data_IF_983086689239
#
_entry.id   IF_983086689239
#
_cell.length_a   1.000
_cell.length_b   1.000
_cell.length_c   1.000
_cell.angle_alpha   90.00
_cell.angle_beta   90.00
_cell.angle_gamma   90.00
#
_symmetry.space_group_name_H-M   'P 1'
#
loop_
_entity.id
_entity.type
_entity.pdbx_description
1 polymer ?
#
# COMPACT_ATOMS: atom_id res chain seq x y z
N UNK A 1 -43.32 -11.73 0.12
CA UNK A 1 -41.94 -12.82 0.14
C UNK A 1 -40.81 -11.70 -0.20
N UNK A 2 -39.99 -11.42 1.22
CA UNK A 2 -39.06 -10.57 1.23
C UNK A 2 -37.87 -10.89 -0.07
N UNK A 3 -37.31 -9.95 -0.87
CA UNK A 3 -35.76 -10.57 -1.56
C UNK A 3 -35.45 -10.89 -0.46
N UNK A 4 -34.00 -11.94 -0.23
CA UNK A 4 -33.32 -12.45 0.49
C UNK A 4 -31.72 -11.66 0.19
N UNK A 5 -31.84 -10.46 -0.50
CA UNK A 5 -30.46 -10.24 -1.37
C UNK A 5 -31.08 -8.63 -1.38
N UNK A 6 -30.18 -7.82 -1.15
CA UNK A 6 -30.45 -6.25 -1.68
C UNK A 6 -30.61 -6.20 -3.22
N UNK A 7 -31.40 -5.83 -4.07
CA UNK A 7 -31.13 -4.80 -5.57
C UNK A 7 -30.19 -4.71 -5.93
N UNK A 8 -29.39 -4.08 -5.05
CA UNK A 8 -27.43 -3.72 -5.60
C UNK A 8 -27.03 -4.78 -5.67
N UNK A 9 -27.03 -5.30 -4.62
CA UNK A 9 -26.18 -7.13 -5.25
C UNK A 9 -26.38 -7.38 -5.92
N UNK A 10 -27.46 -7.73 -6.51
CA UNK A 10 -27.88 -8.72 -7.26
C UNK A 10 -28.15 -8.26 -8.36
N UNK A 11 -27.71 -6.83 -8.89
CA UNK A 11 -26.95 -6.17 -10.05
C UNK A 11 -26.09 -6.56 -10.45
N UNK A 12 -25.01 -6.70 -9.08
CA UNK A 12 -23.85 -6.25 -9.30
C UNK A 12 -23.24 -7.83 -9.75
N UNK A 13 -23.82 -8.29 -8.54
CA UNK A 13 -23.67 -10.05 -8.68
C UNK A 13 -23.96 -9.95 -11.00
N UNK A 14 -25.04 -9.71 -11.28
CA UNK A 14 -25.15 -10.06 -12.66
C UNK A 14 -24.45 -9.34 -13.62
N UNK A 15 -23.58 -7.91 -13.26
CA UNK A 15 -22.85 -7.14 -14.07
C UNK A 15 -21.37 -8.24 -13.98
N UNK A 16 -20.97 -8.64 -12.47
CA UNK A 16 -19.73 -9.11 -12.90
C UNK A 16 -19.66 -10.67 -12.73
N UNK A 17 -20.98 -11.12 -13.65
CA UNK A 17 -21.29 -12.64 -14.05
C UNK A 17 -20.28 -13.59 -12.69
N UNK A 18 -20.88 -13.26 -11.44
CA UNK A 18 -20.88 -13.93 -10.85
C UNK A 18 -22.13 -14.47 -9.71
N UNK A 19 -22.25 -15.82 -9.21
CA UNK A 19 -23.21 -16.60 -9.02
C UNK A 19 -23.62 -16.35 -7.44
N UNK A 20 -24.42 -15.47 -6.80
CA UNK A 20 -24.20 -15.18 -5.71
C UNK A 20 -23.90 -16.30 -4.58
N UNK A 21 -24.34 -17.52 -4.94
CA UNK A 21 -24.43 -19.03 -4.27
C UNK A 21 -23.05 -19.42 -5.14
N UNK A 22 -22.94 -19.25 -5.75
CA UNK A 22 -21.49 -19.72 -6.63
C UNK A 22 -20.72 -20.27 -4.72
N UNK A 23 -19.78 -21.16 -5.39
CA UNK A 23 -18.86 -21.96 -4.04
C UNK A 23 -17.37 -21.53 -4.22
N UNK A 24 -16.66 -20.44 -3.70
CA UNK A 24 -15.35 -20.05 -4.48
C UNK A 24 -14.37 -20.77 -3.34
N UNK A 25 -13.43 -21.39 -3.37
CA UNK A 25 -12.18 -21.48 -2.87
C UNK A 25 -11.51 -20.31 -2.24
N UNK A 26 -10.48 -20.24 -1.63
CA UNK A 26 -9.33 -19.37 -1.25
C UNK A 26 -8.40 -18.46 -2.15
N UNK A 27 -8.00 -19.23 -3.32
CA UNK A 27 -7.74 -19.25 -4.39
C UNK A 27 -8.32 -18.12 -5.53
N UNK A 28 -9.82 -18.61 -5.62
CA UNK A 28 -10.85 -17.89 -6.48
C UNK A 28 -11.04 -16.84 -5.25
N UNK A 29 -11.46 -16.50 -4.34
CA UNK A 29 -11.93 -15.50 -3.57
C UNK A 29 -10.86 -14.51 -3.72
N UNK A 30 -9.20 -15.02 -3.76
CA UNK A 30 -7.58 -13.97 -3.68
C UNK A 30 -8.13 -13.30 -5.24
N UNK A 31 -8.62 -14.28 -6.39
CA UNK A 31 -8.31 -13.78 -7.52
C UNK A 31 -9.65 -13.14 -7.80
N UNK A 32 -10.64 -13.22 -7.56
CA UNK A 32 -12.13 -11.97 -7.50
C UNK A 32 -11.64 -10.82 -6.85
N UNK A 33 -11.45 -10.53 -5.65
CA UNK A 33 -10.82 -9.43 -5.03
C UNK A 33 -9.55 -8.98 -5.09
N UNK A 34 -8.67 -9.35 -6.56
CA UNK A 34 -7.75 -8.82 -6.96
C UNK A 34 -6.42 -8.96 -5.68
N UNK A 35 -6.31 -9.49 -4.50
CA UNK A 35 -5.66 -10.06 -3.53
C UNK A 35 -4.77 -10.76 -3.39
N UNK A 36 -3.14 -10.54 -2.72
CA UNK A 36 -3.12 -12.23 -2.74
C UNK A 36 -3.19 -12.48 -1.27
N UNK A 37 -3.03 -14.11 -1.58
CA UNK A 37 -3.69 -15.34 -0.85
C UNK A 37 -3.72 -14.94 0.99
N UNK A 38 -2.60 -14.34 1.09
CA UNK A 38 -1.96 -14.10 2.38
C UNK A 38 -2.84 -12.91 2.75
N UNK A 39 -3.78 -12.14 2.16
CA UNK A 39 -4.48 -10.93 2.33
C UNK A 39 -6.21 -11.60 2.78
N UNK A 40 -6.41 -12.56 2.09
CA UNK A 40 -7.82 -13.34 2.31
C UNK A 40 -7.96 -13.97 3.67
N UNK A 41 -6.41 -14.76 3.96
CA UNK A 41 -6.20 -15.12 5.08
C UNK A 41 -6.16 -14.59 6.27
N UNK A 42 -5.53 -13.02 5.95
CA UNK A 42 -5.55 -12.54 7.66
C UNK A 42 -7.27 -11.82 7.53
N UNK A 43 -8.09 -11.45 6.09
CA UNK A 43 -9.44 -11.29 6.38
C UNK A 43 -10.17 -12.32 6.86
N UNK A 44 -10.12 -12.80 6.72
CA UNK A 44 -10.60 -14.52 7.26
C UNK A 44 -10.49 -14.11 9.17
N UNK A 45 -8.83 -14.17 9.81
CA UNK A 45 -8.53 -14.49 10.82
C UNK A 45 -8.73 -12.75 11.60
N UNK A 46 -9.24 -11.86 10.63
CA UNK A 46 -9.86 -10.52 11.14
C UNK A 46 -11.91 -11.03 11.43
N UNK A 47 -12.09 -11.83 10.65
CA UNK A 47 -13.33 -12.12 10.56
C UNK A 47 -14.27 -10.82 9.58
N UNK A 48 -13.23 -10.41 8.60
CA UNK A 48 -13.87 -9.09 7.96
C UNK A 48 -14.62 -9.76 6.13
N UNK A 49 -14.42 -11.36 6.13
CA UNK A 49 -14.94 -12.46 4.97
C UNK A 49 -15.48 -13.48 6.06
N UNK A 50 -17.09 -13.41 5.79
CA UNK A 50 -17.92 -14.68 5.85
C UNK A 50 -17.30 -15.65 4.57
N UNK A 51 -17.13 -16.86 5.62
CA UNK A 51 -16.98 -18.32 4.91
C UNK A 51 -17.35 -19.39 5.57
N UNK A 52 -17.60 -20.70 4.92
CA UNK A 52 -17.86 -21.29 5.19
C UNK A 52 -17.13 -22.42 5.25
N UNK A 53 -16.70 -23.57 5.79
CA UNK A 53 -16.18 -24.39 6.76
C UNK A 53 -16.59 -26.20 6.54
N UNK A 54 -15.66 -26.65 5.54
CA UNK A 54 -16.31 -27.64 4.88
C UNK A 54 -15.77 -28.99 5.88
N UNK A 55 -16.09 -30.32 6.28
CA UNK A 55 -15.31 -31.44 6.97
C UNK A 55 -14.56 -31.55 6.65
N UNK A 56 -13.79 -31.74 5.39
CA UNK A 56 -12.31 -31.56 5.29
C UNK A 56 -11.45 -30.85 5.69
N UNK A 57 -11.90 -29.55 6.32
CA UNK A 57 -11.29 -28.61 6.55
C UNK A 57 -10.57 -27.53 5.59
N UNK A 58 -11.39 -27.28 4.44
CA UNK A 58 -11.23 -26.08 3.34
C UNK A 58 -12.31 -25.68 3.84
N UNK A 59 -12.02 -24.35 3.34
CA UNK A 59 -12.66 -23.16 3.37
C UNK A 59 -13.30 -22.32 1.89
N UNK A 60 -14.47 -22.28 2.13
CA UNK A 60 -15.15 -21.84 0.62
C UNK A 60 -15.52 -20.69 1.18
N UNK A 61 -16.22 -19.82 0.10
CA UNK A 61 -16.48 -18.49 -0.21
C UNK A 61 -18.30 -18.65 -0.73
N UNK A 62 -19.17 -17.87 -0.65
CA UNK A 62 -20.48 -17.68 -1.47
C UNK A 62 -19.97 -16.30 -2.47
N UNK A 63 -20.51 -16.40 -3.61
CA UNK A 63 -20.13 -15.17 -4.19
C UNK A 63 -20.82 -13.98 -3.56
N UNK A 64 -21.72 -13.98 -2.59
CA UNK A 64 -22.79 -12.93 -2.14
C UNK A 64 -21.77 -12.29 -0.93
N UNK A 65 -20.85 -12.99 -0.44
CA UNK A 65 -19.98 -12.80 0.88
C UNK A 65 -18.52 -11.80 0.30
N UNK A 66 -17.98 -12.14 -0.96
CA UNK A 66 -17.10 -11.50 -1.55
C UNK A 66 -17.72 -10.28 -2.29
N UNK A 67 -18.68 -9.98 -2.61
CA UNK A 67 -19.32 -8.96 -3.29
C UNK A 67 -19.91 -7.90 -1.94
N UNK A 68 -20.40 -8.59 -1.04
CA UNK A 68 -21.07 -7.77 0.22
C UNK A 68 -19.59 -6.82 0.72
N UNK A 69 -18.66 -7.91 1.13
CA UNK A 69 -17.05 -7.27 1.55
C UNK A 69 -16.44 -6.03 0.11
N UNK A 70 -16.65 -6.56 -0.92
CA UNK A 70 -15.96 -5.76 -1.95
C UNK A 70 -16.89 -4.32 -1.66
N UNK A 71 -18.54 -4.37 -1.29
CA UNK A 71 -19.31 -2.90 -1.50
C UNK A 71 -19.02 -2.25 0.35
N UNK A 72 -18.46 -2.86 0.60
CA UNK A 72 -18.34 -2.45 2.21
C UNK A 72 -17.24 -1.63 2.38
N UNK A 73 -16.18 -1.85 1.38
CA UNK A 73 -14.99 -1.59 1.01
C UNK A 73 -14.49 -0.49 -0.04
N UNK A 74 -15.45 -0.47 -0.76
CA UNK A 74 -15.68 0.22 -2.17
C UNK A 74 -15.71 1.98 -1.64
N UNK A 75 -16.04 2.22 -0.21
CA UNK A 75 -15.87 3.54 0.12
C UNK A 75 -14.92 4.13 0.94
N UNK A 76 -14.16 2.64 0.99
CA UNK A 76 -12.70 2.92 1.63
C UNK A 76 -11.71 3.12 -0.15
N UNK A 77 -11.03 4.62 -0.29
CA UNK A 77 -10.33 4.86 -1.61
C UNK A 77 -8.77 4.13 -0.80
N UNK A 78 -8.71 3.02 -2.02
CA UNK A 78 -7.48 2.31 -2.61
C UNK A 78 -6.54 2.79 -1.50
N UNK A 79 -6.60 2.36 -0.31
CA UNK A 79 -5.82 2.87 1.42
C UNK A 79 -5.24 1.44 1.79
N UNK A 80 -4.72 0.41 0.91
CA UNK A 80 -4.50 -0.43 1.85
C UNK A 80 -3.18 -1.52 0.76
N UNK A 81 -2.75 -0.60 -0.91
CA UNK A 81 -1.73 -1.56 -1.18
C UNK A 81 -0.23 -0.60 -1.31
N UNK A 82 -0.04 -0.06 -0.18
CA UNK A 82 1.35 0.27 0.10
C UNK A 82 1.62 0.27 1.84
N UNK A 83 2.08 -0.87 2.19
CA UNK A 83 2.62 -0.43 3.67
C UNK A 83 3.65 -1.43 3.83
N UNK A 84 4.51 -1.15 2.80
CA UNK A 84 5.96 -1.48 3.07
C UNK A 84 6.43 0.37 3.51
N UNK A 85 5.93 0.54 4.16
CA UNK A 85 5.88 1.91 4.91
C UNK A 85 7.90 1.59 5.30
N UNK A 86 8.89 2.14 4.76
CA UNK A 86 9.80 2.71 4.39
C UNK A 86 9.96 3.71 3.87
N UNK A 87 9.01 4.58 3.72
CA UNK A 87 8.37 5.89 2.80
C UNK A 87 9.53 6.71 3.48
N UNK A 88 10.74 6.75 3.51
CA UNK A 88 11.57 7.83 3.64
C UNK A 88 11.73 8.28 2.32
N UNK A 89 10.73 8.74 1.69
CA UNK A 89 10.51 9.76 0.25
C UNK A 89 11.94 9.75 0.12
N UNK A 90 12.53 9.38 -0.75
CA UNK A 90 14.02 9.21 -1.37
C UNK A 90 13.42 10.55 -2.35
N UNK A 91 13.58 11.59 -1.64
CA UNK A 91 13.57 12.83 -2.51
C UNK A 91 15.12 13.49 -2.57
N UNK A 92 15.65 14.08 -3.61
CA UNK A 92 16.28 14.96 -3.89
C UNK A 92 16.00 16.64 -3.15
N UNK A 93 17.01 16.82 -1.98
CA UNK A 93 16.55 18.11 -1.21
C UNK A 93 17.87 19.19 -1.92
N UNK A 94 17.29 20.09 -2.10
CA UNK A 94 17.87 21.49 -3.26
C UNK A 94 19.03 22.14 -1.55
N UNK A 95 19.75 22.97 -1.96
CA UNK A 95 20.69 23.44 -1.28
C UNK A 95 19.81 24.04 -0.31
N UNK A 96 18.74 24.93 0.09
CA UNK A 96 18.14 26.19 1.25
C UNK A 96 17.76 24.69 1.76
N UNK A 97 16.94 23.72 1.28
CA UNK A 97 16.41 22.63 2.47
C UNK A 97 17.76 21.88 2.78
N UNK A 98 18.32 21.97 2.47
CA UNK A 98 19.55 20.86 3.19
C UNK A 98 20.21 22.02 4.14
N UNK A 99 20.26 23.42 3.65
CA UNK A 99 20.93 24.19 4.81
C UNK A 99 19.53 24.45 5.80
N UNK A 100 18.89 24.78 5.60
CA UNK A 100 17.49 24.54 6.80
C UNK A 100 17.28 23.29 7.79
N UNK A 101 17.57 22.22 6.87
CA UNK A 101 17.26 21.03 7.87
C UNK A 101 18.53 20.52 8.87
N UNK A 102 20.07 20.87 8.42
CA UNK A 102 20.96 20.60 8.67
C UNK A 102 21.48 21.63 9.71
N UNK A 103 20.84 23.24 9.54
CA UNK A 103 21.47 24.20 10.05
C UNK A 103 22.74 24.91 10.00
N UNK A 104 23.64 24.39 8.23
CA UNK A 104 24.77 25.04 8.47
C UNK A 104 24.66 25.38 6.83
N UNK A 105 25.83 26.98 7.25
CA UNK A 105 25.93 27.42 5.84
C UNK A 105 26.59 26.84 4.42
N UNK A 106 26.15 27.58 3.29
CA UNK A 106 26.57 26.72 2.07
C UNK A 106 27.91 26.58 1.97
N UNK A 107 28.72 27.26 2.48
CA UNK A 107 30.08 27.39 2.71
C UNK A 107 30.78 26.55 3.29
N UNK A 108 29.75 26.44 4.56
CA UNK A 108 30.36 25.05 5.62
C UNK A 108 29.87 23.65 4.77
N UNK A 109 29.04 23.77 4.39
CA UNK A 109 28.48 21.93 3.58
C UNK A 109 29.32 22.06 2.48
N UNK A 110 29.79 23.20 2.01
CA UNK A 110 30.81 23.04 0.42
C UNK A 110 31.98 22.56 1.13
N UNK A 111 32.86 22.95 2.11
CA UNK A 111 33.92 22.58 2.65
C UNK A 111 34.25 21.16 3.48
N UNK A 112 32.69 20.85 3.88
CA UNK A 112 32.96 19.32 4.49
C UNK A 112 32.29 18.27 3.63
N UNK A 113 31.76 18.81 1.88
CA UNK A 113 31.41 18.18 1.03
C UNK A 113 33.23 17.97 0.46
N UNK A 114 34.13 18.99 0.36
CA UNK A 114 35.14 19.00 -0.06
C UNK A 114 36.12 17.76 0.69
N UNK A 115 35.97 17.72 2.16
CA UNK A 115 36.82 17.29 3.03
C UNK A 115 36.10 15.32 3.26
N UNK A 116 34.90 15.41 2.15
CA UNK A 116 34.00 13.86 2.51
C UNK A 116 33.66 13.97 3.68
N UNK A 117 33.34 14.75 4.90
CA UNK A 117 32.91 14.57 5.82
C UNK A 117 31.00 14.89 5.99
N UNK A 118 30.82 14.87 3.87
CA UNK A 118 29.56 15.15 3.99
C UNK A 118 29.23 14.91 2.83
N UNK A 119 27.80 14.59 2.65
CA UNK A 119 27.24 13.43 1.60
C UNK A 119 27.40 14.76 0.58
N UNK A 120 28.06 13.60 -0.62
CA UNK A 120 28.09 14.19 -2.37
C UNK A 120 26.76 14.52 -2.58
N UNK A 121 27.03 15.80 -3.27
CA UNK A 121 25.68 16.67 -4.19
C UNK A 121 25.51 15.62 -5.58
N UNK A 122 24.28 15.24 -5.85
CA UNK A 122 24.15 14.65 -7.06
C UNK A 122 23.70 15.50 -8.14
N UNK A 123 23.75 15.60 -9.58
CA UNK A 123 23.23 16.26 -10.71
C UNK A 123 21.96 15.87 -10.95
N UNK A 124 20.80 16.46 -10.96
CA UNK A 124 19.33 16.95 -11.42
C UNK A 124 19.49 17.27 -12.62
N UNK A 125 20.06 18.26 -13.08
CA UNK A 125 20.40 18.85 -14.42
C UNK A 125 21.18 19.61 -14.41
N UNK A 126 21.52 20.04 -16.08
CA UNK A 126 23.17 20.73 -16.32
C UNK A 126 23.13 21.98 -15.68
N UNK A 127 22.13 22.49 -14.84
CA UNK A 127 22.43 23.68 -13.98
C UNK A 127 21.83 23.68 -12.32
N UNK A 128 21.18 22.42 -12.16
CA UNK A 128 21.08 21.86 -10.78
C UNK A 128 21.63 21.16 -9.88
N UNK A 129 22.02 21.04 -8.93
CA UNK A 129 22.58 19.89 -7.91
C UNK A 129 21.38 19.70 -6.63
N UNK A 130 21.41 18.64 -6.07
CA UNK A 130 20.78 18.48 -4.68
C UNK A 130 21.50 16.79 -4.23
N UNK A 131 20.63 16.91 -3.42
CA UNK A 131 21.16 15.39 -2.40
C UNK A 131 20.10 14.47 -1.68
N UNK A 132 20.57 13.85 -2.07
CA UNK A 132 19.73 12.51 -1.38
C UNK A 132 19.01 12.69 -0.05
N UNK A 133 17.63 12.48 0.25
CA UNK A 133 17.06 12.93 1.99
C UNK A 133 17.90 12.13 2.70
N UNK A 134 17.96 10.72 2.13
CA UNK A 134 18.34 9.61 2.70
C UNK A 134 19.69 9.48 3.37
N UNK A 135 20.42 10.38 2.49
CA UNK A 135 22.14 10.45 2.43
C UNK A 135 22.12 10.97 3.63
N UNK A 136 21.47 12.57 3.29
CA UNK A 136 21.36 13.63 4.61
C UNK A 136 21.19 13.33 6.13
N UNK A 137 19.47 12.46 6.24
CA UNK A 137 19.36 11.46 7.56
C UNK A 137 20.41 11.07 8.19
N UNK A 138 21.18 9.92 7.14
CA UNK A 138 21.95 8.78 7.50
C UNK A 138 23.27 9.75 7.91
N UNK A 139 23.60 10.71 7.46
CA UNK A 139 24.68 11.39 7.98
C UNK A 139 24.22 12.35 9.27
N UNK A 140 23.02 12.66 9.47
CA UNK A 140 22.63 13.37 11.01
C UNK A 140 22.67 12.16 11.82
N UNK A 141 21.86 10.93 11.69
CA UNK A 141 21.95 9.74 12.42
C UNK A 141 23.79 9.20 12.77
N UNK A 142 24.37 9.31 12.05
CA UNK A 142 25.74 9.11 12.60
C UNK A 142 26.58 9.90 13.22
N UNK A 143 26.10 11.27 13.30
CA UNK A 143 26.90 12.57 14.24
C UNK A 143 26.97 12.46 15.72
#
# INVERSE_FOLDING_TARGET
MGQAFSPQLCEISDTMGLGLYQRLSTQEASLFLRCPLKTVEQLIAQNKIGYISLPNADIEFFGYMLLEYMLEHVNEPVKQAKQSQNTHQERILRLEEVTQMVGLSRTTLWRMERKGEFPSRVPISSRSVGWRSVDIENWMKNR
#
